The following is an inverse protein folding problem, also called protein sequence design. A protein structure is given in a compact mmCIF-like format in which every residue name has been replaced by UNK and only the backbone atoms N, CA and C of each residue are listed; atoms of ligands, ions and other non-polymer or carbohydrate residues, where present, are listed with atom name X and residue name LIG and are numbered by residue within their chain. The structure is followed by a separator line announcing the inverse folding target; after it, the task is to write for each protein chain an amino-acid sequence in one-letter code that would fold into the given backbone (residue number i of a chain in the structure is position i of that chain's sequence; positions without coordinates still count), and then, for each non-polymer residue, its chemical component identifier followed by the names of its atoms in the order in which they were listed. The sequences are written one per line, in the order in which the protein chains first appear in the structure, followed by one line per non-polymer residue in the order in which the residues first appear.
data_IF_216220170285
#
_entry.id   IF_216220170285
#
_cell.length_a   1.000
_cell.length_b   1.000
_cell.length_c   1.000
_cell.angle_alpha   90.00
_cell.angle_beta   90.00
_cell.angle_gamma   90.00
#
_symmetry.space_group_name_H-M   'P 1'
#
loop_
_entity.id
_entity.type
_entity.pdbx_description
1 polymer ?
#
# COMPACT_ATOMS: atom_id res chain seq x y z
N UNK A 1 15.94 -13.90 14.11
CA UNK A 1 16.09 -12.69 14.22
C UNK A 1 14.98 -12.03 13.06
N UNK A 2 14.03 -11.17 13.74
CA UNK A 2 13.20 -10.64 13.24
C UNK A 2 13.96 -9.04 12.37
N UNK A 3 13.73 -9.05 11.48
CA UNK A 3 14.26 -7.44 11.25
C UNK A 3 13.54 -6.58 10.96
N UNK A 4 14.03 -5.26 11.81
CA UNK A 4 13.17 -3.71 12.06
C UNK A 4 13.07 -3.03 10.31
N UNK A 5 11.93 -3.13 10.26
CA UNK A 5 11.76 -1.93 8.84
C UNK A 5 11.45 -0.79 9.31
N UNK A 6 11.30 -0.08 8.02
CA UNK A 6 10.87 1.10 7.83
C UNK A 6 9.92 1.66 7.48
N UNK A 7 9.18 2.01 7.72
CA UNK A 7 7.25 1.85 6.81
C UNK A 7 6.89 3.76 6.96
N UNK A 8 7.07 4.06 5.52
CA UNK A 8 6.60 5.53 5.07
C UNK A 8 5.47 5.28 4.70
N UNK A 9 4.45 5.38 5.94
CA UNK A 9 2.50 5.53 5.46
C UNK A 9 2.35 7.00 4.93
N UNK A 10 2.48 7.18 3.52
CA UNK A 10 2.03 8.63 3.54
C UNK A 10 0.60 8.51 2.79
N UNK A 11 -0.03 9.91 2.78
CA UNK A 11 -1.21 10.19 1.95
C UNK A 11 -1.68 9.70 0.93
N UNK A 12 -0.59 9.78 -0.23
CA UNK A 12 -1.12 8.93 -1.79
C UNK A 12 -0.12 8.12 -1.52
N UNK A 13 0.77 7.54 -1.33
CA UNK A 13 1.30 6.43 -1.52
C UNK A 13 2.26 6.26 -0.05
N UNK A 14 3.42 4.93 0.16
CA UNK A 14 3.41 4.08 0.87
C UNK A 14 4.47 3.21 0.63
N UNK A 15 5.38 3.48 1.45
CA UNK A 15 7.19 2.46 0.85
C UNK A 15 7.27 2.30 2.45
N UNK A 16 8.09 0.38 1.80
CA UNK A 16 8.95 -0.15 3.15
C UNK A 16 9.92 -0.73 2.77
N UNK A 17 10.95 -0.39 3.80
CA UNK A 17 12.34 -0.56 3.27
C UNK A 17 13.10 -1.35 4.91
N UNK A 18 14.16 -1.90 4.35
CA UNK A 18 14.51 -2.80 5.16
C UNK A 18 16.33 -2.46 5.33
N UNK A 19 17.06 -2.70 6.56
CA UNK A 19 18.28 -2.41 6.10
C UNK A 19 19.39 -3.97 5.78
N UNK A 20 19.98 -3.68 4.24
CA UNK A 20 20.91 -4.65 4.27
C UNK A 20 22.12 -4.81 3.86
N UNK A 21 22.90 -5.64 4.50
CA UNK A 21 24.19 -5.14 4.69
C UNK A 21 24.79 -3.48 5.07
N UNK A 22 24.46 -3.04 5.96
CA UNK A 22 24.20 -1.93 6.13
C UNK A 22 23.43 -0.66 5.35
N UNK A 23 22.92 -1.14 4.40
CA UNK A 23 22.43 0.00 3.45
C UNK A 23 20.86 -0.35 3.72
N UNK A 24 20.27 0.48 3.46
CA UNK A 24 18.50 0.90 3.41
C UNK A 24 18.06 0.84 2.01
N UNK A 25 17.64 -1.04 1.72
CA UNK A 25 16.84 -1.42 0.49
C UNK A 25 15.85 -1.33 0.83
N UNK A 26 14.85 -0.51 0.25
CA UNK A 26 13.54 -1.11 -0.32
C UNK A 26 13.16 -2.03 -0.75
N UNK A 27 11.71 -3.03 -0.14
CA UNK A 27 11.37 -3.91 -0.85
C UNK A 27 10.03 -3.48 -1.97
N UNK A 28 10.46 -4.27 -2.60
CA UNK A 28 8.97 -4.23 -3.72
C UNK A 28 7.91 -5.20 -3.25
N UNK A 29 6.99 -4.10 -3.32
CA UNK A 29 5.56 -5.58 -3.07
C UNK A 29 5.05 -5.86 -4.36
N UNK A 30 4.39 -6.67 -4.12
CA UNK A 30 3.51 -8.46 -4.85
C UNK A 30 3.14 -7.84 -6.42
N UNK A 31 3.03 -6.26 -6.69
CA UNK A 31 2.50 -5.80 -7.92
C UNK A 31 3.90 -5.29 -8.97
N UNK A 32 5.57 -5.78 -8.06
CA UNK A 32 6.22 -5.29 -8.86
C UNK A 32 6.63 -3.52 -8.45
N UNK A 33 5.62 -3.06 -7.73
CA UNK A 33 6.52 -1.62 -7.39
C UNK A 33 6.86 -1.44 -5.95
N UNK A 34 7.74 -0.46 -5.93
CA UNK A 34 8.17 0.27 -4.92
C UNK A 34 7.55 1.09 -4.14
N UNK A 35 6.77 1.48 -4.68
CA UNK A 35 5.70 2.39 -3.65
C UNK A 35 4.34 1.66 -3.65
N UNK A 36 3.60 1.56 -2.96
CA UNK A 36 1.88 0.80 -2.64
C UNK A 36 0.99 2.17 -2.56
N UNK A 37 -0.07 2.31 -3.45
CA UNK A 37 -0.79 3.19 -3.00
C UNK A 37 -1.67 3.25 -1.73
N UNK A 38 -2.20 4.52 -0.93
CA UNK A 38 -2.62 4.57 0.22
C UNK A 38 -3.74 4.21 -0.30
N UNK A 39 -4.92 3.37 -0.11
CA UNK A 39 -5.96 3.03 -0.71
C UNK A 39 -6.47 2.12 -0.26
N UNK A 40 -7.78 1.84 0.08
CA UNK A 40 -8.38 0.25 0.28
C UNK A 40 -9.97 0.48 0.22
N UNK A 41 -9.71 -0.59 -0.34
CA UNK A 41 -11.55 -0.60 -0.74
C UNK A 41 -12.21 -2.06 -0.37
N UNK A 42 -13.10 -1.99 0.08
CA UNK A 42 -13.82 -3.27 0.19
C UNK A 42 -14.90 -3.84 -0.99
N UNK A 43 -14.78 -4.76 -1.02
CA UNK A 43 -16.06 -5.65 -2.14
C UNK A 43 -16.89 -5.82 -2.06
N UNK A 44 -18.16 -5.81 -3.09
CA UNK A 44 -19.43 -6.20 -2.60
C UNK A 44 -19.73 -7.39 -1.41
N UNK A 45 -18.74 -8.73 -1.80
CA UNK A 45 -18.85 -10.07 -1.36
C UNK A 45 -17.53 -9.80 -0.02
N UNK A 46 -17.49 -8.76 0.29
CA UNK A 46 -16.99 -8.64 1.87
C UNK A 46 -15.15 -8.71 1.62
N UNK A 47 -14.57 -8.76 0.39
CA UNK A 47 -13.08 -8.73 0.53
C UNK A 47 -12.64 -7.59 0.40
N UNK A 48 -11.28 -7.74 1.41
CA UNK A 48 -10.80 -6.17 1.65
C UNK A 48 -9.23 -6.08 0.56
N UNK A 49 -9.27 -4.92 -0.30
CA UNK A 49 -8.64 -4.92 -1.15
C UNK A 49 -7.72 -3.70 -1.01
N UNK A 50 -6.16 -3.57 -1.58
CA UNK A 50 -5.11 -2.29 -0.89
C UNK A 50 -4.73 -2.26 -1.95
N UNK A 51 -4.03 -1.26 -1.81
CA UNK A 51 -2.91 -0.54 -3.40
C UNK A 51 -3.52 -0.13 -4.51
N UNK A 52 -2.87 -1.44 -5.62
CA UNK A 52 -2.95 -1.15 -6.81
C UNK A 52 -4.52 -1.42 -7.54
N UNK A 53 -4.75 -2.68 -6.66
CA UNK A 53 -5.48 -3.36 -6.79
C UNK A 53 -7.09 -2.55 -6.78
N UNK A 54 -7.17 -2.14 -5.42
CA UNK A 54 -8.12 -1.19 -4.40
C UNK A 54 -8.54 0.45 -5.57
N UNK A 55 -6.78 1.13 -6.08
CA UNK A 55 -6.87 2.43 -6.51
C UNK A 55 -7.49 1.80 -8.10
N UNK A 56 -7.73 0.34 -8.86
CA UNK A 56 -7.75 0.48 -10.11
C UNK A 56 -9.53 0.43 -10.67
N UNK A 57 -10.05 0.17 -9.31
CA UNK A 57 -11.51 -0.27 -9.13
C UNK A 57 -12.03 1.01 -8.36
N UNK A 58 -11.46 2.26 -8.61
CA UNK A 58 -12.04 3.30 -7.42
C UNK A 58 -13.03 4.10 -8.48
N UNK A 59 -13.14 4.16 -9.31
CA UNK A 59 -14.09 4.74 -10.36
C UNK A 59 -15.51 4.00 -10.49
N UNK A 60 -15.36 2.64 -10.01
CA UNK A 60 -16.65 1.80 -10.32
C UNK A 60 -16.91 1.39 -8.95
N UNK A 61 -16.82 1.72 -8.24
CA UNK A 61 -16.66 1.25 -6.56
C UNK A 61 -16.58 2.57 -5.70
N UNK A 62 -17.04 3.54 -5.99
CA UNK A 62 -15.89 5.00 -5.37
C UNK A 62 -16.05 5.03 -3.79
N UNK A 63 -17.88 4.74 -3.44
CA UNK A 63 -18.31 4.79 -2.04
C UNK A 63 -17.47 3.80 -1.14
N UNK A 64 -17.08 3.14 -1.59
CA UNK A 64 -16.12 1.78 -0.90
C UNK A 64 -14.89 1.62 -1.11
N UNK A 65 -14.50 2.76 -1.84
CA UNK A 65 -12.96 3.08 -2.09
C UNK A 65 -12.38 4.19 -1.31
N UNK A 66 -11.55 4.05 -0.23
CA UNK A 66 -10.93 4.84 1.09
C UNK A 66 -9.78 5.22 0.17
N UNK A 67 -9.41 6.57 0.64
CA UNK A 67 -7.78 6.88 -0.21
C UNK A 67 -7.70 8.67 1.00
N UNK A 68 -6.84 9.09 0.91
CA UNK A 68 -6.32 10.14 1.73
C UNK A 68 -6.38 10.43 2.99
N UNK A 69 -7.41 8.90 3.84
CA UNK A 69 -7.40 8.84 5.24
C UNK A 69 -6.32 9.73 5.92
N UNK A 70 -4.93 10.11 6.18
CA UNK A 70 -3.74 10.50 6.59
C UNK A 70 -4.21 12.04 6.62
N UNK A 71 -5.41 12.63 6.38
CA UNK A 71 -5.49 14.12 6.29
C UNK A 71 -6.05 14.06 7.67
#
# INVERSE_FOLDING_TARGET
MSKIIGIDLGTTNSVVAVMEGGEPVVITNEEGGRTTPSVVAFTKDGNRLVGQVAKRQAVTNPENTLYSIKR
#
